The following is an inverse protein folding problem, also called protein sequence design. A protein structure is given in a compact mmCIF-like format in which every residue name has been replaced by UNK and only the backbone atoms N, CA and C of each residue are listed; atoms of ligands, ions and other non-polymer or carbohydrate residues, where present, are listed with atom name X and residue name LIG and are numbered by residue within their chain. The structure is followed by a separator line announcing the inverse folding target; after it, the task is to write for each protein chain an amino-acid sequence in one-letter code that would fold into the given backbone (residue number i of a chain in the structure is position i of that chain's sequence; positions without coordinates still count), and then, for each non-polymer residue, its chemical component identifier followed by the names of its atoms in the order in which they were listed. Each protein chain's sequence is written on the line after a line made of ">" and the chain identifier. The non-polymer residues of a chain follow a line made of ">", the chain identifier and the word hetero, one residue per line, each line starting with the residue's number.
data_IF_228178320094
#
_entry.id   IF_228178320094
#
_cell.length_a   1.000
_cell.length_b   1.000
_cell.length_c   1.000
_cell.angle_alpha   90.00
_cell.angle_beta   90.00
_cell.angle_gamma   90.00
#
_symmetry.space_group_name_H-M   'P 1'
#
loop_
_entity.id
_entity.type
_entity.pdbx_description
1 polymer ?
#
# COMPACT_ATOMS: atom_id res chain seq x y z
N UNK A 1 72.69 7.10 32.66
CA UNK A 1 71.93 6.23 31.72
C UNK A 1 70.61 6.25 32.18
N UNK A 2 69.85 6.87 30.85
CA UNK A 2 68.45 6.85 31.73
C UNK A 2 67.69 6.01 30.25
N UNK A 3 66.64 5.10 30.72
CA UNK A 3 65.90 4.35 29.95
C UNK A 3 64.56 5.12 29.77
N UNK A 4 64.59 5.50 28.91
CA UNK A 4 63.62 5.73 28.03
C UNK A 4 62.45 4.69 27.47
N UNK A 5 60.44 4.60 28.54
CA UNK A 5 60.07 3.87 28.27
C UNK A 5 59.22 4.12 27.23
N UNK A 6 59.10 3.40 25.57
CA UNK A 6 58.73 3.99 24.56
C UNK A 6 56.63 3.37 25.28
N UNK A 7 55.89 4.40 25.24
CA UNK A 7 54.13 3.82 25.23
C UNK A 7 53.80 3.55 23.94
N UNK A 8 53.42 2.70 23.58
CA UNK A 8 52.26 2.51 22.20
C UNK A 8 51.28 2.60 22.64
N UNK A 9 50.75 3.41 22.06
CA UNK A 9 48.46 3.71 22.19
C UNK A 9 48.21 2.63 20.92
N UNK A 10 47.70 1.91 21.40
CA UNK A 10 46.72 1.21 20.46
C UNK A 10 45.27 1.58 20.37
N UNK A 11 44.96 2.84 19.24
CA UNK A 11 44.05 3.48 18.78
C UNK A 11 43.08 2.10 18.45
N UNK A 12 42.19 1.71 19.34
CA UNK A 12 41.19 0.74 19.12
C UNK A 12 40.08 1.12 17.81
N UNK A 13 39.65 1.12 16.84
CA UNK A 13 38.77 1.27 15.95
C UNK A 13 37.47 0.70 16.17
N UNK A 14 36.27 1.91 17.06
CA UNK A 14 35.55 0.92 17.64
C UNK A 14 34.78 1.16 16.38
N UNK A 15 34.19 0.02 15.34
CA UNK A 15 33.50 -0.21 14.25
C UNK A 15 31.97 -0.44 14.73
N UNK A 16 31.37 0.75 15.04
CA UNK A 16 30.10 0.72 15.71
C UNK A 16 29.43 0.03 14.47
N UNK A 17 28.61 -0.90 14.85
CA UNK A 17 28.13 -2.01 14.14
C UNK A 17 26.43 -1.09 13.97
N UNK A 18 26.13 0.16 13.09
CA UNK A 18 24.80 0.53 12.81
C UNK A 18 23.92 -0.07 13.09
N UNK A 19 23.26 -0.35 14.03
CA UNK A 19 21.90 -1.34 14.86
C UNK A 19 21.01 -0.72 13.41
N UNK A 20 20.60 -1.45 12.64
CA UNK A 20 19.61 -1.12 11.37
C UNK A 20 18.19 -0.53 12.02
N UNK A 21 17.51 0.53 11.69
CA UNK A 21 16.60 1.30 12.50
C UNK A 21 16.00 0.37 12.72
N UNK A 22 15.22 0.26 13.76
CA UNK A 22 13.80 -1.12 14.37
C UNK A 22 12.40 -0.73 13.48
N UNK A 23 12.50 0.25 12.45
CA UNK A 23 11.58 0.55 11.88
C UNK A 23 11.54 0.16 10.48
N UNK A 24 12.43 -0.23 9.76
CA UNK A 24 12.53 -0.43 8.62
C UNK A 24 11.57 -1.32 7.95
N UNK A 25 11.19 -0.78 6.63
CA UNK A 25 10.65 -1.75 6.02
C UNK A 25 11.28 -3.13 5.63
N UNK A 26 11.13 -4.14 5.28
CA UNK A 26 11.71 -5.22 4.96
C UNK A 26 11.41 -4.89 3.11
N UNK A 27 12.41 -5.16 2.21
CA UNK A 27 11.96 -4.38 0.88
C UNK A 27 11.57 -6.04 0.30
N UNK A 28 10.66 -5.95 -0.86
CA UNK A 28 10.31 -7.35 -1.75
C UNK A 28 11.61 -7.25 -2.47
N UNK A 29 11.74 -8.28 -3.16
CA UNK A 29 12.52 -8.45 -4.25
C UNK A 29 12.10 -7.38 -5.22
N UNK A 30 13.19 -6.67 -6.13
CA UNK A 30 12.58 -5.18 -6.93
C UNK A 30 11.83 -6.14 -7.65
N UNK A 31 12.10 -7.05 -8.68
CA UNK A 31 11.59 -7.79 -9.45
C UNK A 31 9.99 -7.68 -9.25
N UNK A 32 9.64 -8.84 -8.08
CA UNK A 32 8.71 -9.23 -7.59
C UNK A 32 8.06 -7.63 -7.35
N UNK A 33 8.22 -6.73 -6.40
CA UNK A 33 7.77 -5.30 -6.06
C UNK A 33 6.91 -4.76 -7.44
N UNK A 34 7.60 -4.89 -8.78
CA UNK A 34 6.85 -4.56 -10.09
C UNK A 34 6.06 -4.94 -10.12
N UNK A 35 6.92 -6.04 -10.79
CA UNK A 35 5.31 -7.14 -10.70
C UNK A 35 4.19 -7.23 -10.10
N UNK A 36 3.88 -6.86 -9.08
CA UNK A 36 2.50 -6.91 -7.95
C UNK A 36 2.08 -5.19 -8.31
N UNK A 37 2.97 -4.52 -8.41
CA UNK A 37 2.10 -2.89 -8.59
C UNK A 37 1.82 -2.86 -10.12
N UNK A 38 2.08 -3.67 -10.72
CA UNK A 38 1.81 -3.72 -12.00
C UNK A 38 0.64 -4.41 -12.23
N UNK A 39 0.01 -5.56 -11.28
CA UNK A 39 -1.01 -6.24 -11.12
C UNK A 39 -2.00 -5.50 -10.54
N UNK A 40 -2.06 -4.16 -10.41
CA UNK A 40 -3.16 -3.64 -9.72
C UNK A 40 -3.68 -2.23 -10.93
N UNK A 41 -3.20 -2.93 -11.91
CA UNK A 41 -3.86 -2.20 -13.25
C UNK A 41 -4.07 -3.33 -14.45
N UNK A 42 -5.19 -2.65 -15.02
CA UNK A 42 -5.75 -4.04 -16.33
C UNK A 42 -4.63 -3.61 -17.34
N UNK A 43 -4.63 -4.92 -18.20
CA UNK A 43 -3.68 -5.05 -18.61
C UNK A 43 -2.69 -3.94 -19.50
N UNK A 44 -3.60 -3.54 -20.63
CA UNK A 44 -3.73 -2.58 -21.58
C UNK A 44 -2.89 -1.18 -21.46
N UNK A 45 -3.01 -1.10 -19.86
CA UNK A 45 -2.15 0.13 -19.12
C UNK A 45 -0.77 0.04 -18.48
N UNK A 46 -0.58 -1.64 -18.50
CA UNK A 46 0.58 -1.87 -17.98
C UNK A 46 2.12 -1.50 -18.13
N UNK A 47 2.26 -1.91 -19.66
CA UNK A 47 3.80 -1.32 -20.07
C UNK A 47 3.91 -0.22 -20.25
N UNK A 48 3.12 1.08 -20.66
CA UNK A 48 3.75 2.33 -19.98
C UNK A 48 3.23 2.85 -19.28
N UNK A 49 2.90 2.85 -18.17
CA UNK A 49 2.69 3.08 -16.46
C UNK A 49 3.68 2.59 -16.09
N UNK A 50 4.17 4.62 -14.95
CA UNK A 50 5.10 4.25 -14.27
C UNK A 50 4.96 3.81 -13.17
N UNK A 51 6.11 3.11 -12.63
CA UNK A 51 6.33 2.16 -11.97
C UNK A 51 7.32 2.64 -10.79
N UNK A 52 6.83 2.77 -9.03
CA UNK A 52 7.40 2.84 -7.99
C UNK A 52 7.64 2.30 -7.12
N UNK A 53 8.41 1.42 -6.33
CA UNK A 53 9.06 0.71 -5.30
C UNK A 53 9.96 1.32 -4.36
N UNK A 54 9.75 0.58 -3.00
CA UNK A 54 9.79 1.14 -1.71
C UNK A 54 11.60 0.91 -1.76
N UNK A 55 11.64 2.01 -0.80
CA UNK A 55 13.24 2.73 -0.83
C UNK A 55 13.25 2.56 0.79
N UNK A 56 13.71 1.75 1.24
CA UNK A 56 13.10 1.92 3.25
C UNK A 56 13.96 2.88 3.85
N UNK A 57 15.07 3.37 3.11
CA UNK A 57 15.80 4.79 3.50
C UNK A 57 15.14 5.70 3.02
N UNK A 58 14.44 5.62 1.93
CA UNK A 58 14.33 6.95 1.43
C UNK A 58 12.56 7.49 1.01
N UNK A 59 12.12 6.35 0.97
CA UNK A 59 10.19 6.29 0.45
C UNK A 59 10.33 5.89 -0.98
N UNK A 60 9.88 6.09 -1.70
CA UNK A 60 9.22 5.52 -2.93
C UNK A 60 9.97 6.43 -3.81
N UNK A 61 10.80 5.47 -5.08
CA UNK A 61 11.50 6.15 -6.13
C UNK A 61 10.81 5.31 -7.44
N UNK A 62 11.34 6.17 -8.57
CA UNK A 62 10.43 5.56 -9.62
C UNK A 62 11.70 4.01 -10.12
N UNK A 63 11.05 3.30 -10.37
CA UNK A 63 11.88 1.97 -10.87
C UNK A 63 11.58 1.88 -12.25
N UNK A 64 10.51 2.56 -12.68
CA UNK A 64 10.43 2.48 -14.34
C UNK A 64 9.51 3.26 -14.99
N UNK A 65 10.26 4.71 -15.48
CA UNK A 65 9.19 5.52 -15.82
C UNK A 65 8.13 5.02 -16.88
N UNK A 66 7.39 5.81 -17.02
CA UNK A 66 5.89 5.46 -17.80
C UNK A 66 5.63 7.26 -18.80
N UNK A 67 4.74 6.50 -19.57
CA UNK A 67 4.17 7.71 -20.46
C UNK A 67 2.96 8.08 -20.51
N UNK A 68 2.08 6.82 -19.96
CA UNK A 68 0.52 7.00 -20.05
C UNK A 68 -0.37 8.08 -18.72
N UNK A 69 0.26 8.11 -18.30
CA UNK A 69 -0.29 8.81 -17.23
C UNK A 69 -0.59 8.18 -16.08
N UNK A 70 -0.75 6.77 -16.18
CA UNK A 70 -0.79 5.71 -14.69
C UNK A 70 0.28 5.38 -13.97
N UNK A 71 0.33 5.18 -12.50
CA UNK A 71 1.33 4.96 -11.64
C UNK A 71 0.52 4.50 -10.49
N UNK A 72 1.84 3.15 -10.28
CA UNK A 72 1.71 2.28 -9.82
C UNK A 72 2.51 2.11 -8.83
N UNK A 73 2.29 1.17 -7.84
CA UNK A 73 3.07 0.89 -6.61
C UNK A 73 2.50 0.23 -5.47
N UNK A 74 3.11 -0.07 -4.43
CA UNK A 74 2.75 -1.09 -3.44
C UNK A 74 3.27 -0.42 -2.17
N UNK A 75 1.73 0.13 -1.72
CA UNK A 75 1.63 0.73 -0.37
C UNK A 75 1.62 -0.46 1.24
N UNK A 76 2.55 -0.07 2.05
CA UNK A 76 3.47 -0.44 3.16
C UNK A 76 2.73 -0.32 3.94
N UNK A 77 2.35 0.61 4.09
CA UNK A 77 2.06 1.58 5.47
C UNK A 77 0.36 1.60 5.76
N UNK A 78 -0.06 0.55 4.84
CA UNK A 78 -2.12 0.55 5.05
C UNK A 78 -2.73 1.93 3.99
N UNK A 79 -4.00 1.29 4.06
CA UNK A 79 -4.80 2.26 3.00
C UNK A 79 -5.61 3.57 3.87
N UNK A 80 -5.30 3.15 5.15
CA UNK A 80 -6.17 4.01 6.03
C UNK A 80 -5.29 5.65 6.04
N UNK A 81 -4.33 5.44 5.20
CA UNK A 81 -3.47 6.89 5.33
C UNK A 81 -4.82 8.28 4.74
N UNK A 82 -6.07 7.79 3.63
CA UNK A 82 -7.36 8.66 3.10
C UNK A 82 -7.74 8.34 4.38
N UNK A 83 -8.22 8.28 5.67
CA UNK A 83 -9.27 8.67 6.70
C UNK A 83 -8.78 9.55 7.53
N UNK A 84 -6.94 9.09 7.69
CA UNK A 84 -6.80 10.34 8.61
C UNK A 84 -7.01 9.25 10.41
N UNK A 85 -7.87 7.99 10.29
CA UNK A 85 -8.58 7.33 11.17
C UNK A 85 -7.57 6.05 11.23
N UNK A 86 -6.24 6.11 10.83
CA UNK A 86 -5.00 4.91 10.67
C UNK A 86 -4.87 4.35 12.29
N UNK A 87 -4.75 3.22 11.62
CA UNK A 87 -5.05 2.25 13.41
C UNK A 87 -3.17 1.85 13.38
N UNK A 88 -2.44 2.89 13.20
CA UNK A 88 -1.23 2.36 12.97
C UNK A 88 -0.56 2.76 14.44
N UNK A 89 -0.63 2.05 15.46
CA UNK A 89 0.48 2.17 16.44
C UNK A 89 1.64 1.72 16.53
N UNK A 90 2.30 0.80 15.75
CA UNK A 90 3.56 0.11 15.55
C UNK A 90 3.84 -0.04 13.83
N UNK A 91 4.85 0.04 13.54
CA UNK A 91 5.08 -0.31 11.56
C UNK A 91 4.91 -2.14 11.44
N UNK A 92 3.93 -2.44 10.61
CA UNK A 92 4.18 -3.46 10.02
C UNK A 92 4.88 -3.74 8.78
N UNK A 93 5.77 -4.89 8.47
CA UNK A 93 6.52 -5.49 7.55
C UNK A 93 5.58 -6.60 6.71
N UNK A 94 4.10 -6.58 7.03
CA UNK A 94 3.48 -7.25 6.37
C UNK A 94 2.65 -6.94 5.47
N UNK A 95 2.24 -5.37 5.33
CA UNK A 95 1.20 -4.98 4.70
C UNK A 95 1.15 -4.89 2.72
N UNK A 96 0.80 -5.38 2.46
CA UNK A 96 0.63 -5.33 0.78
C UNK A 96 -0.71 -4.36 0.56
N UNK A 97 -0.43 -3.44 -0.30
CA UNK A 97 -1.48 -2.19 -0.60
C UNK A 97 -1.24 -2.07 -1.88
N UNK A 98 -1.18 -3.32 -3.14
CA UNK A 98 -1.23 -2.98 -4.53
C UNK A 98 -2.16 -1.73 -5.29
N UNK A 99 -2.08 -0.87 -5.64
CA UNK A 99 -2.66 0.03 -5.80
C UNK A 99 -1.94 1.18 -7.61
N UNK A 100 -2.86 1.56 -8.04
CA UNK A 100 -2.47 2.30 -9.23
C UNK A 100 -3.46 3.34 -9.63
N UNK A 101 -2.69 4.80 -9.77
CA UNK A 101 -3.56 6.20 -9.72
C UNK A 101 -3.13 6.50 -11.10
N UNK A 102 -4.76 7.66 -11.64
CA UNK A 102 -4.18 8.22 -12.70
C UNK A 102 -3.69 9.33 -12.61
N UNK A 103 -3.31 10.55 -13.05
CA UNK A 103 -2.55 11.47 -13.05
C UNK A 103 -3.36 12.49 -12.23
N UNK A 104 -4.82 12.24 -11.75
CA UNK A 104 -6.05 13.23 -10.81
C UNK A 104 -5.24 12.78 -9.22
N UNK A 105 -5.74 11.35 -9.37
CA UNK A 105 -5.40 10.33 -8.23
C UNK A 105 -3.31 10.45 -7.62
N UNK A 106 -2.69 10.58 -8.39
CA UNK A 106 -1.41 10.92 -8.45
C UNK A 106 -1.11 11.99 -7.76
N UNK A 107 -1.58 12.99 -7.71
CA UNK A 107 -1.75 15.00 -7.37
C UNK A 107 -1.98 14.84 -5.80
N UNK A 108 -3.45 13.96 -6.04
CA UNK A 108 -4.13 14.21 -4.87
C UNK A 108 -3.76 12.86 -4.01
N UNK A 109 -3.70 11.89 -3.87
CA UNK A 109 -4.20 10.98 -3.17
C UNK A 109 -2.93 10.31 -3.07
N UNK A 110 -2.01 9.75 -4.37
CA UNK A 110 -0.71 8.85 -3.83
C UNK A 110 0.06 9.95 -3.23
N UNK A 111 0.59 10.99 -3.12
CA UNK A 111 1.09 11.99 -2.20
C UNK A 111 0.92 11.56 -0.94
N UNK A 112 -0.15 11.10 -0.39
CA UNK A 112 -0.50 10.99 1.56
C UNK A 112 0.66 9.27 1.45
N UNK A 113 0.85 8.51 0.35
CA UNK A 113 1.47 7.28 0.76
C UNK A 113 3.07 7.55 0.80
N UNK A 114 3.11 8.19 -0.34
CA UNK A 114 4.77 8.99 -0.35
C UNK A 114 5.65 9.35 0.83
N UNK A 115 4.52 10.53 1.19
CA UNK A 115 4.63 11.00 2.46
C UNK A 115 4.69 10.38 3.77
N UNK A 116 4.49 9.36 3.94
CA UNK A 116 3.98 8.26 4.86
C UNK A 116 5.17 7.44 4.81
N UNK A 117 5.63 7.16 3.59
CA UNK A 117 6.62 6.46 3.65
C UNK A 117 7.97 7.38 3.95
N UNK A 118 8.22 8.38 3.35
CA UNK A 118 8.91 9.26 3.40
C UNK A 118 9.52 9.93 4.79
N UNK A 119 8.31 10.00 5.77
CA UNK A 119 8.45 10.27 7.27
C UNK A 119 9.23 8.76 7.79
N UNK A 120 8.11 7.76 7.40
CA UNK A 120 8.67 6.55 7.81
C UNK A 120 10.51 6.02 7.43
N UNK A 121 10.92 6.62 6.65
CA UNK A 121 11.92 6.45 6.07
C UNK A 121 13.13 7.42 7.00
N UNK A 122 12.72 8.59 7.29
CA UNK A 122 13.26 9.43 8.00
C UNK A 122 13.74 8.55 9.88
N UNK A 123 12.66 7.45 9.99
CA UNK A 123 12.95 6.84 11.29
C UNK A 123 11.60 7.54 12.15
N UNK A 124 10.47 8.10 11.57
CA UNK A 124 9.27 8.61 12.49
C UNK A 124 8.83 8.18 13.35
N UNK A 125 8.55 7.57 14.41
CA UNK A 125 7.71 6.69 15.44
C UNK A 125 6.27 6.55 14.27
N UNK A 126 6.02 5.79 14.91
CA UNK A 126 4.89 5.38 14.14
C UNK A 126 3.64 6.24 14.66
N UNK A 127 3.47 6.61 15.74
CA UNK A 127 2.35 6.93 16.43
C UNK A 127 2.63 8.98 15.99
N UNK A 128 3.68 9.01 15.64
CA UNK A 128 4.09 10.53 15.60
C UNK A 128 3.60 10.63 14.10
N UNK A 129 3.93 9.54 13.24
CA UNK A 129 3.97 9.87 11.41
C UNK A 129 2.09 9.66 11.75
N UNK A 130 1.38 9.14 12.29
CA UNK A 130 0.28 8.80 12.59
C UNK A 130 -0.85 10.43 12.73
N UNK A 131 0.19 11.09 13.96
CA UNK A 131 0.14 12.48 14.05
C UNK A 131 -0.34 13.69 13.46
N UNK A 132 0.94 13.28 12.36
CA UNK A 132 1.55 13.95 11.55
C UNK A 132 0.71 14.00 10.39
N UNK A 133 0.09 12.94 9.87
CA UNK A 133 -0.65 12.55 8.59
C UNK A 133 -2.23 13.33 8.58
N UNK A 134 -2.53 12.74 9.82
CA UNK A 134 -4.04 13.22 10.65
C UNK A 134 -3.90 14.90 10.59
N UNK A 135 -2.96 15.62 11.22
CA UNK A 135 -2.72 16.99 11.42
C UNK A 135 -2.82 17.48 9.54
N UNK A 136 -2.04 17.24 8.58
CA UNK A 136 -2.18 17.49 7.46
C UNK A 136 -3.28 16.78 6.56
N UNK A 137 -4.38 15.80 6.70
CA UNK A 137 -5.42 15.77 6.05
C UNK A 137 -6.34 16.82 7.06
N UNK A 138 -6.09 17.36 8.12
CA UNK A 138 -7.35 18.00 8.84
C UNK A 138 -7.01 19.27 7.81
N UNK A 139 -5.95 19.80 8.05
CA UNK A 139 -5.20 21.02 7.28
C UNK A 139 -5.63 21.34 5.83
N UNK A 140 -5.89 20.47 5.06
CA UNK A 140 -6.42 20.66 3.36
C UNK A 140 -5.25 20.18 2.84
N UNK A 141 -3.95 19.84 3.39
CA UNK A 141 -2.61 20.29 3.14
C UNK A 141 -2.53 19.38 1.99
N UNK A 142 -3.36 18.09 1.91
CA UNK A 142 -3.28 17.32 0.21
C UNK A 142 -4.53 17.40 -0.10
N UNK A 143 -4.58 18.03 -1.59
CA UNK A 143 -5.69 18.97 -2.49
C UNK A 143 -6.89 17.15 -2.53
N UNK A 144 -8.12 17.84 -2.68
CA UNK A 144 -9.15 16.79 -3.26
C UNK A 144 -8.57 16.81 -5.05
N UNK A 145 -9.02 15.56 -5.49
CA UNK A 145 -9.04 15.10 -6.68
C UNK A 145 -9.64 16.31 -7.32
N UNK A 146 -8.70 17.06 -8.50
CA UNK A 146 -9.79 18.42 -9.47
C UNK A 146 -10.71 17.75 -10.03
N UNK A 147 -11.02 16.38 -10.49
CA UNK A 147 -11.27 16.15 -11.62
C UNK A 147 -12.11 14.50 -11.00
N UNK A 148 -13.10 14.24 -11.84
CA UNK A 148 -13.85 12.45 -11.60
C UNK A 148 -12.22 11.86 -12.27
N UNK A 149 -11.85 11.05 -11.84
CA UNK A 149 -10.78 9.81 -12.20
C UNK A 149 -11.08 8.50 -11.53
N UNK A 150 -9.80 7.38 -11.62
CA UNK A 150 -9.78 6.05 -11.19
C UNK A 150 -8.69 5.88 -10.42
N UNK A 151 -8.79 4.91 -9.47
CA UNK A 151 -7.55 4.02 -8.85
C UNK A 151 -8.00 2.92 -9.37
N UNK A 152 -6.80 1.63 -9.90
CA UNK A 152 -6.82 0.60 -9.65
C UNK A 152 -6.68 -0.55 -8.85
N UNK A 153 -7.11 -1.47 -8.22
CA UNK A 153 -6.40 -2.49 -7.16
C UNK A 153 -7.11 -3.62 -8.16
N UNK A 154 -6.77 -4.12 -8.82
CA UNK A 154 -6.90 -5.15 -9.64
C UNK A 154 -6.47 -6.85 -8.96
N UNK A 155 -5.12 -6.12 -8.44
CA UNK A 155 -4.14 -7.36 -7.73
C UNK A 155 -5.03 -8.22 -7.30
N UNK A 156 -4.87 -9.71 -7.69
CA UNK A 156 -5.40 -10.52 -6.99
C UNK A 156 -5.26 -10.69 -5.34
N UNK A 157 -3.94 -10.48 -4.51
CA UNK A 157 -3.63 -10.20 -3.58
C UNK A 157 -3.23 -8.55 -2.60
N UNK A 158 -4.55 -8.40 -1.85
CA UNK A 158 -3.87 -7.30 -0.62
C UNK A 158 -3.92 -7.65 0.71
N UNK A 159 -3.23 -7.27 1.21
CA UNK A 159 -3.03 -7.43 2.87
C UNK A 159 -3.48 -6.30 3.49
N UNK A 160 -4.36 -5.87 4.27
CA UNK A 160 -4.44 -4.45 4.68
C UNK A 160 -5.74 -5.15 6.00
N UNK A 161 -6.11 -3.19 6.79
CA UNK A 161 -6.91 -3.51 7.52
C UNK A 161 -8.10 -3.50 7.11
N UNK A 162 -8.84 -4.93 7.42
CA UNK A 162 -10.46 -4.81 7.32
C UNK A 162 -11.37 -4.10 7.40
N UNK A 163 -11.05 -3.64 8.88
CA UNK A 163 -11.75 -2.51 9.63
C UNK A 163 -11.09 -2.01 10.79
N UNK A 164 -10.28 -0.19 10.30
CA UNK A 164 -9.84 0.29 11.08
C UNK A 164 -10.11 -0.18 12.44
N UNK A 165 -11.78 0.49 12.44
CA UNK A 165 -12.90 0.91 14.05
C UNK A 165 -12.50 -0.21 14.56
N UNK A 166 -12.65 -2.06 14.11
CA UNK A 166 -13.07 -3.03 14.67
C UNK A 166 -11.00 -3.66 14.75
N UNK A 167 -10.61 -3.63 16.04
CA UNK A 167 -9.82 -4.45 16.29
C UNK A 167 -8.28 -4.75 15.70
N UNK A 168 -7.94 -3.81 14.91
CA UNK A 168 -6.58 -3.35 14.22
C UNK A 168 -6.58 -4.67 13.29
N UNK A 169 -7.51 -5.77 13.05
CA UNK A 169 -7.31 -6.93 12.05
C UNK A 169 -6.42 -6.71 10.93
N UNK A 170 -5.37 -7.34 10.53
CA UNK A 170 -4.73 -7.33 9.36
C UNK A 170 -5.21 -8.76 9.00
N UNK A 171 -5.89 -8.27 7.40
CA UNK A 171 -6.42 -9.98 6.32
C UNK A 171 -5.62 -9.99 5.35
N UNK A 172 -5.01 -11.06 4.76
CA UNK A 172 -5.01 -11.23 3.39
C UNK A 172 -5.87 -11.52 2.67
N UNK A 173 -6.43 -10.91 1.64
CA UNK A 173 -7.53 -10.92 0.75
C UNK A 173 -7.51 -10.93 -0.44
N UNK A 174 -8.76 -11.91 -1.52
CA UNK A 174 -8.27 -11.07 -3.02
C UNK A 174 -9.49 -10.97 -3.43
N UNK A 175 -9.30 -9.61 -3.56
CA UNK A 175 -10.71 -8.78 -3.47
C UNK A 175 -10.50 -7.49 -5.01
N UNK A 176 -10.25 -8.03 -5.84
CA UNK A 176 -9.61 -6.91 -6.90
C UNK A 176 -11.13 -5.87 -7.37
N UNK A 177 -10.62 -5.05 -7.26
CA UNK A 177 -11.79 -3.96 -7.43
C UNK A 177 -11.61 -2.18 -8.15
N UNK A 178 -12.05 -1.93 -8.60
CA UNK A 178 -11.90 -0.28 -9.30
C UNK A 178 -12.53 0.37 -8.13
N UNK A 179 -11.31 1.74 -7.71
CA UNK A 179 -11.73 2.90 -7.24
C UNK A 179 -12.29 3.79 -8.15
N UNK A 180 -13.45 4.55 -8.02
CA UNK A 180 -13.95 6.33 -8.54
C UNK A 180 -14.06 7.25 -7.74
N UNK A 181 -12.88 8.37 -7.53
CA UNK A 181 -13.16 9.17 -7.04
C UNK A 181 -14.29 10.42 -6.92
N UNK A 182 -15.07 10.30 -5.58
CA UNK A 182 -16.31 10.73 -5.46
C UNK A 182 -16.42 11.70 -3.68
N UNK A 183 -16.00 13.15 -4.42
CA UNK A 183 -16.04 13.49 -3.74
C UNK A 183 -17.26 14.23 -3.20
N UNK A 184 -17.00 14.11 -1.63
CA UNK A 184 -18.29 14.66 -0.54
C UNK A 184 -19.95 13.48 -1.12
N UNK A 185 -19.76 13.03 -1.90
CA UNK A 185 -20.14 11.92 -2.46
C UNK A 185 -20.96 10.91 -1.22
N UNK A 186 -22.20 10.03 -0.72
CA UNK A 186 -22.85 9.28 -0.28
C UNK A 186 -23.40 8.01 -1.09
N UNK A 187 -23.15 7.25 -0.33
CA UNK A 187 -23.93 5.81 -0.68
C UNK A 187 -25.72 6.17 -1.14
N UNK A 188 -26.24 6.72 -0.15
CA UNK A 188 -27.31 7.49 -0.41
C UNK A 188 -27.30 8.37 -2.18
N UNK A 189 -26.62 8.71 -2.82
CA UNK A 189 -26.41 9.70 -3.76
C UNK A 189 -26.22 9.03 -4.88
N UNK A 190 -25.66 7.60 -4.32
CA UNK A 190 -25.62 6.66 -6.07
C UNK A 190 -26.43 5.50 -6.01
N UNK A 191 -27.07 5.62 -4.49
CA UNK A 191 -27.98 4.27 -4.69
C UNK A 191 -27.21 2.68 -4.41
N UNK A 192 -25.86 2.99 -3.36
CA UNK A 192 -25.40 2.15 -3.26
C UNK A 192 -25.36 1.44 -1.72
N UNK A 193 -25.37 0.10 -1.47
CA UNK A 193 -25.29 -0.66 -0.44
C UNK A 193 -24.05 -0.96 0.41
N UNK A 194 -24.49 -1.67 1.58
CA UNK A 194 -23.01 -2.70 1.93
C UNK A 194 -22.62 -3.27 1.31
N UNK A 195 -21.93 -3.71 0.82
CA UNK A 195 -21.05 -4.83 -0.34
C UNK A 195 -21.09 -5.95 0.24
N UNK A 196 -22.17 -7.17 -0.68
CA UNK A 196 -21.69 -8.54 -0.26
C UNK A 196 -20.45 -9.21 -1.34
N UNK A 197 -20.31 -10.14 -1.13
CA UNK A 197 -19.34 -10.72 -1.80
C UNK A 197 -19.96 -11.18 -3.44
N UNK A 198 -19.01 -10.80 -4.49
CA UNK A 198 -19.81 -10.65 -5.74
C UNK A 198 -20.94 -9.46 -6.30
N UNK A 199 -20.68 -8.67 -5.34
CA UNK A 199 -21.92 -7.84 -5.47
C UNK A 199 -20.83 -6.74 -6.91
N UNK A 200 -21.44 -5.78 -7.64
CA UNK A 200 -21.17 -5.42 -8.69
C UNK A 200 -22.41 -3.86 -8.72
N UNK A 201 -22.69 -3.36 -7.60
CA UNK A 201 -22.71 -2.39 -7.90
C UNK A 201 -21.46 -1.45 -6.94
N UNK A 202 -21.59 0.20 -6.93
CA UNK A 202 -20.59 0.22 -6.65
C UNK A 202 -21.15 0.93 -5.20
N UNK A 203 -20.56 1.06 -4.37
CA UNK A 203 -20.98 1.78 -2.91
C UNK A 203 -19.82 2.99 -2.76
N UNK A 204 -19.61 3.88 -1.46
CA UNK A 204 -18.99 4.65 -1.24
C UNK A 204 -18.06 4.05 0.19
N UNK A 205 -16.97 3.83 0.06
CA UNK A 205 -16.00 3.40 1.12
C UNK A 205 -15.78 4.90 2.10
N UNK A 206 -14.91 5.47 1.39
CA UNK A 206 -14.86 7.49 1.80
C UNK A 206 -15.48 8.17 1.48
N UNK A 207 -15.85 9.15 2.83
CA UNK A 207 -16.88 10.72 2.35
C UNK A 207 -15.38 11.36 2.63
N UNK A 208 -16.04 12.55 2.12
CA UNK A 208 -15.37 13.74 2.48
C UNK A 208 -14.80 13.95 1.07
N UNK A 209 -13.71 15.12 1.10
CA UNK A 209 -12.66 15.57 0.18
C UNK A 209 -12.30 14.48 -0.68
N UNK A 210 -11.76 13.56 -0.05
CA UNK A 210 -10.66 12.50 -0.64
C UNK A 210 -11.58 11.22 -1.04
N UNK A 211 -13.13 11.37 -0.80
CA UNK A 211 -14.16 10.38 -1.14
C UNK A 211 -13.56 9.79 -2.34
N UNK A 212 -13.98 8.22 -2.08
CA UNK A 212 -14.16 7.49 -2.98
C UNK A 212 -14.99 6.23 -3.01
N UNK A 213 -15.91 6.08 -4.20
CA UNK A 213 -16.40 4.76 -4.41
C UNK A 213 -15.74 3.45 -4.65
N UNK A 214 -16.40 2.41 -4.95
CA UNK A 214 -15.38 0.75 -4.46
C UNK A 214 -16.81 -0.30 -5.55
N UNK A 215 -16.30 -0.53 -6.99
CA UNK A 215 -17.02 -1.50 -7.26
C UNK A 215 -15.60 -2.47 -7.47
N UNK A 216 -16.08 -3.89 -6.53
CA UNK A 216 -15.72 -5.18 -7.23
C UNK A 216 -15.96 -5.98 -8.36
N UNK A 217 -14.76 -6.65 -8.91
CA UNK A 217 -14.52 -7.46 -9.95
C UNK A 217 -15.98 -8.74 -9.60
N UNK A 218 -16.61 -9.47 -10.99
CA UNK A 218 -16.92 -10.35 -10.49
C UNK A 218 -16.35 -11.98 -10.42
N UNK A 219 -17.24 -12.73 -9.80
CA UNK A 219 -16.49 -13.76 -9.71
C UNK A 219 -15.51 -14.45 -11.29
N UNK A 220 -15.80 -14.39 -11.77
CA UNK A 220 -14.79 -15.13 -12.85
C UNK A 220 -13.72 -13.91 -13.38
N UNK A 221 -13.87 -12.62 -13.52
CA UNK A 221 -13.09 -12.03 -13.42
C UNK A 221 -11.69 -11.69 -12.57
N UNK A 222 -12.37 -12.10 -11.41
CA UNK A 222 -11.56 -12.68 -9.55
C UNK A 222 -10.74 -14.04 -10.31
N UNK A 223 -11.35 -14.99 -10.87
CA UNK A 223 -10.47 -16.11 -10.86
C UNK A 223 -9.67 -16.11 -12.45
N UNK A 224 -9.92 -15.26 -13.63
CA UNK A 224 -9.38 -14.73 -14.35
C UNK A 224 -7.57 -13.85 -13.97
N UNK A 225 -7.87 -13.16 -13.09
CA UNK A 225 -6.99 -12.45 -12.63
C UNK A 225 -5.56 -13.87 -11.33
N UNK A 226 -6.57 -14.38 -10.92
CA UNK A 226 -5.85 -15.41 -9.81
C UNK A 226 -4.87 -16.13 -10.97
N UNK A 227 -5.96 -16.48 -12.07
CA UNK A 227 -4.57 -17.57 -13.17
C UNK A 227 -3.68 -17.01 -13.80
N UNK A 228 -3.36 -15.80 -14.22
CA UNK A 228 -2.90 -14.58 -14.83
C UNK A 228 -1.65 -14.46 -13.59
N UNK A 229 -1.71 -14.22 -12.76
CA UNK A 229 -0.46 -13.73 -11.59
C UNK A 229 -0.17 -15.36 -10.56
N UNK A 230 -0.65 -16.49 -11.18
CA UNK A 230 -0.56 -17.89 -10.09
C UNK A 230 0.69 -17.88 -9.75
N UNK A 231 1.89 -17.51 -10.16
CA UNK A 231 3.30 -18.12 -10.06
C UNK A 231 3.52 -16.76 -9.18
N UNK A 232 3.28 -15.44 -9.09
CA UNK A 232 3.23 -13.96 -8.37
C UNK A 232 2.72 -14.65 -6.97
N UNK A 233 1.55 -14.93 -7.23
CA UNK A 233 0.94 -15.20 -5.66
C UNK A 233 2.11 -16.51 -5.37
N UNK A 234 2.57 -17.42 -5.60
CA UNK A 234 3.64 -18.30 -5.10
C UNK A 234 4.64 -18.05 -4.72
N UNK A 235 5.34 -17.01 -5.41
CA UNK A 235 6.44 -16.60 -4.74
C UNK A 235 6.34 -15.59 -3.37
N UNK A 236 5.45 -15.23 -3.93
CA UNK A 236 4.83 -13.58 -2.44
C UNK A 236 4.65 -15.00 -1.51
N UNK A 237 4.24 -15.88 -1.49
CA UNK A 237 3.57 -17.02 -0.27
C UNK A 237 4.81 -17.29 0.07
N UNK A 238 5.89 -17.76 -0.75
CA UNK A 238 7.17 -18.19 -0.20
C UNK A 238 8.11 -17.25 0.05
N UNK A 239 7.74 -15.63 0.21
CA UNK A 239 8.82 -15.04 1.12
C UNK A 239 7.95 -14.73 2.48
N UNK A 240 6.86 -14.47 2.41
CA UNK A 240 6.21 -14.48 3.72
C UNK A 240 4.52 -15.34 4.03
N UNK A 241 4.48 -16.27 4.48
CA UNK A 241 3.29 -16.91 5.00
C UNK A 241 2.28 -16.01 5.16
N UNK A 242 2.12 -15.18 5.19
CA UNK A 242 1.27 -13.86 5.72
C UNK A 242 0.65 -13.45 4.39
N UNK A 243 1.54 -13.35 3.65
CA UNK A 243 1.00 -13.03 1.74
C UNK A 243 0.23 -14.02 0.98
N UNK A 244 0.47 -15.26 2.12
CA UNK A 244 -0.34 -16.71 1.13
C UNK A 244 -1.87 -15.63 0.89
N UNK A 245 -2.54 -16.38 -0.25
CA UNK A 245 -4.08 -16.05 0.10
C UNK A 245 -4.48 -17.21 1.07
N UNK A 246 -6.14 -17.15 1.64
CA UNK A 246 -6.09 -18.71 2.09
C UNK A 246 -6.74 -19.42 1.59
N UNK A 247 -6.50 -20.70 1.85
CA UNK A 247 -7.08 -21.63 0.67
C UNK A 247 -8.78 -21.41 1.24
N UNK A 248 -9.44 -21.48 -0.10
CA UNK A 248 -10.88 -21.45 0.26
C UNK A 248 -10.86 -22.74 0.92
N UNK A 249 -11.57 -22.54 2.11
CA UNK A 249 -12.50 -23.90 2.54
C UNK A 249 -13.24 -24.21 1.57
N UNK A 250 -13.73 -25.50 1.09
CA UNK A 250 -14.68 -25.36 0.44
C UNK A 250 -15.89 -25.43 0.75
N UNK A 251 -16.87 -24.25 0.06
CA UNK A 251 -17.90 -24.08 0.42
C UNK A 251 -18.57 -25.26 0.82
N UNK A 252 -19.00 -25.18 1.97
CA UNK A 252 -20.14 -26.61 2.61
C UNK A 252 -21.39 -25.89 1.33
N UNK A 253 -21.65 -26.63 0.98
CA UNK A 253 -22.97 -26.28 0.43
C UNK A 253 -24.07 -26.96 1.29
N UNK A 254 -24.99 -25.91 2.06
CA UNK A 254 -25.69 -26.15 3.01
C UNK A 254 -26.82 -26.60 1.91
N UNK A 255 -27.58 -27.27 2.01
CA UNK A 255 -28.87 -27.67 1.93
C UNK A 255 -29.74 -26.84 1.86
#
# INVERSE_FOLDING_TARGET
>A
MRTVQTIAVIAGLLVSLGASPRNAIEPLPRDLEIQLALSALPPHLRDAATVYVLNPARGFEVARPGTNGFHAFVARTGDDAFRGEWPLTKYRDDILYPIAFDNAGAKAQMRIFFDAAELQAKGTPAAELKRIMQQRLKAGFYPAPARAGVAYMLSPVLRTYVNPDANNTVLTANVPHVMYYAPNVSNQDIGGAQPKPGSLYPFVILRGPHGYSIQFLGVTETAAVNREYGDMLARLCSVKQAWCLPTSSPTSNGR
#
